data_IF_990247965289
#
_entry.id   IF_990247965289
#
_cell.length_a   1.000
_cell.length_b   1.000
_cell.length_c   1.000
_cell.angle_alpha   90.00
_cell.angle_beta   90.00
_cell.angle_gamma   90.00
#
_symmetry.space_group_name_H-M   'P 1'
#
loop_
_entity.id
_entity.type
_entity.pdbx_description
1 polymer ?
#
# COMPACT_ATOMS: atom_id res chain seq x y z
N UNK A 1 54.58 20.65 22.05
CA UNK A 1 53.17 20.33 21.53
C UNK A 1 52.07 19.59 22.73
N UNK A 2 51.38 20.32 23.12
CA UNK A 2 50.11 19.44 24.22
C UNK A 2 49.59 18.45 23.58
N UNK A 3 50.37 17.25 23.89
CA UNK A 3 49.52 16.07 23.72
C UNK A 3 48.16 15.70 23.90
N UNK A 4 47.74 16.28 25.04
CA UNK A 4 46.49 15.94 25.50
C UNK A 4 45.28 17.15 24.62
N UNK A 5 45.66 18.20 24.28
CA UNK A 5 44.63 18.97 23.69
C UNK A 5 44.74 18.49 22.05
N UNK A 6 45.38 17.74 21.30
CA UNK A 6 45.63 16.64 20.35
C UNK A 6 44.51 15.50 20.03
N UNK A 7 44.86 14.71 21.57
CA UNK A 7 43.78 13.83 21.97
C UNK A 7 42.15 14.29 21.97
N UNK A 8 41.92 15.09 23.24
CA UNK A 8 40.62 15.65 23.05
C UNK A 8 39.98 16.12 22.10
N UNK A 9 40.78 17.08 20.94
CA UNK A 9 40.30 16.73 19.69
C UNK A 9 40.00 15.99 18.85
N UNK A 10 40.85 15.10 18.72
CA UNK A 10 40.95 14.09 18.14
C UNK A 10 39.46 13.21 18.68
N UNK A 11 39.48 12.57 19.72
CA UNK A 11 37.98 11.97 20.51
C UNK A 11 36.87 13.24 20.07
N UNK A 12 36.63 14.10 20.41
CA UNK A 12 35.97 15.33 20.00
C UNK A 12 35.05 15.08 18.52
N UNK A 13 35.93 15.02 17.42
CA UNK A 13 36.19 14.62 16.29
C UNK A 13 35.18 13.63 15.97
N UNK A 14 35.77 12.48 16.34
CA UNK A 14 35.15 11.31 16.70
C UNK A 14 33.77 11.44 16.88
N UNK A 15 33.83 11.68 18.16
CA UNK A 15 32.18 11.57 18.87
C UNK A 15 31.50 12.07 18.13
N UNK A 16 31.91 13.47 17.32
CA UNK A 16 30.75 14.51 15.79
C UNK A 16 30.35 13.33 14.85
N UNK A 17 31.54 12.29 14.09
CA UNK A 17 31.60 11.42 13.07
C UNK A 17 30.45 10.11 13.58
N UNK A 18 30.39 9.53 15.14
CA UNK A 18 29.56 8.98 15.33
C UNK A 18 28.21 9.59 15.20
N UNK A 19 27.69 10.48 15.80
CA UNK A 19 26.37 11.47 16.03
C UNK A 19 25.95 11.28 14.74
N UNK A 20 26.65 12.34 13.97
CA UNK A 20 26.31 12.32 12.60
C UNK A 20 25.83 10.86 11.54
N UNK A 21 26.93 9.31 12.08
CA UNK A 21 26.24 8.31 11.67
C UNK A 21 24.75 7.80 12.11
N UNK A 22 25.04 8.21 13.36
CA UNK A 22 23.38 7.65 14.13
C UNK A 22 22.58 8.76 13.55
N UNK A 23 22.50 9.71 13.09
CA UNK A 23 21.41 10.69 13.20
C UNK A 23 21.15 9.97 11.30
N UNK A 24 22.30 9.59 10.30
CA UNK A 24 21.77 9.22 9.18
C UNK A 24 21.48 7.61 8.91
N UNK A 25 21.40 7.14 10.12
CA UNK A 25 20.79 5.23 10.42
C UNK A 25 19.14 5.97 11.06
N UNK A 26 19.22 6.54 12.06
CA UNK A 26 17.68 6.88 12.41
C UNK A 26 17.23 7.40 11.33
N UNK A 27 17.89 8.33 10.53
CA UNK A 27 16.78 8.96 9.05
C UNK A 27 16.69 7.86 8.27
N UNK A 28 17.45 6.98 7.54
CA UNK A 28 17.84 5.57 7.18
C UNK A 28 16.54 4.18 7.53
N UNK A 29 16.61 4.13 8.93
CA UNK A 29 15.58 3.51 9.02
C UNK A 29 13.84 4.24 9.00
N UNK A 30 13.75 5.79 9.44
CA UNK A 30 12.37 5.79 9.43
C UNK A 30 11.72 6.00 7.95
N UNK A 31 12.81 6.10 7.31
CA UNK A 31 12.12 6.29 5.51
C UNK A 31 11.84 5.10 5.39
N UNK A 32 12.07 3.66 5.56
CA UNK A 32 12.11 2.28 5.52
C UNK A 32 10.47 2.11 6.48
N UNK A 33 10.57 2.51 7.41
CA UNK A 33 9.36 2.24 8.35
C UNK A 33 8.25 2.97 7.61
N UNK A 34 8.43 4.17 7.21
CA UNK A 34 7.54 4.87 6.27
C UNK A 34 7.30 4.57 4.98
N UNK A 35 7.82 3.91 4.20
CA UNK A 35 7.57 2.49 2.77
C UNK A 35 6.83 1.54 3.70
N UNK A 36 7.18 0.49 3.92
CA UNK A 36 6.72 -0.74 4.60
C UNK A 36 5.15 0.24 5.53
N UNK A 37 4.90 0.96 5.67
CA UNK A 37 4.14 1.56 6.60
C UNK A 37 2.75 2.13 5.17
N UNK A 38 3.25 2.69 4.32
CA UNK A 38 2.43 3.31 2.80
C UNK A 38 2.25 1.61 2.17
N UNK A 39 3.00 0.89 1.70
CA UNK A 39 3.09 -0.34 1.23
C UNK A 39 1.73 -1.70 2.14
N UNK A 40 1.89 -1.31 3.27
CA UNK A 40 1.05 -2.44 4.27
C UNK A 40 -0.32 -1.49 3.88
N UNK A 41 -0.91 -0.27 3.95
CA UNK A 41 -2.28 0.34 4.15
C UNK A 41 -2.58 0.60 2.65
N UNK A 42 -1.62 0.56 1.67
CA UNK A 42 -1.93 0.00 0.17
C UNK A 42 -2.99 -1.07 -0.25
N UNK A 43 -2.08 -2.06 0.71
CA UNK A 43 -2.47 -3.63 0.63
C UNK A 43 -3.80 -3.65 1.15
N UNK A 44 -3.78 -2.95 2.02
CA UNK A 44 -5.39 -2.91 3.40
C UNK A 44 -5.93 -2.63 2.44
N UNK A 45 -5.94 -1.36 1.74
CA UNK A 45 -7.19 -0.65 1.07
C UNK A 45 -7.57 -1.72 -0.04
N UNK A 46 -6.59 -2.34 -0.95
CA UNK A 46 -6.95 -3.04 -2.07
C UNK A 46 -8.05 -4.08 -1.30
N UNK A 47 -7.58 -5.11 -0.16
CA UNK A 47 -7.99 -6.13 0.30
C UNK A 47 -9.57 -5.55 0.75
N UNK A 48 -9.46 -4.11 1.18
CA UNK A 48 -10.70 -3.80 1.59
C UNK A 48 -11.89 -3.57 0.65
N UNK A 49 -11.08 -2.68 -0.48
CA UNK A 49 -12.01 -2.49 -1.98
C UNK A 49 -12.26 -4.20 -2.03
N UNK A 50 -11.63 -4.98 -2.48
CA UNK A 50 -11.70 -6.78 -3.13
C UNK A 50 -13.12 -7.16 -2.07
N UNK A 51 -13.29 -7.21 -0.62
CA UNK A 51 -13.27 -7.76 0.65
C UNK A 51 -15.15 -7.04 0.33
N UNK A 52 -14.92 -5.99 -0.09
CA UNK A 52 -16.43 -5.36 0.14
C UNK A 52 -17.66 -5.82 -0.87
N UNK A 53 -16.61 -5.61 -2.48
CA UNK A 53 -17.13 -5.50 -3.57
C UNK A 53 -17.70 -7.60 -3.80
N UNK A 54 -16.61 -8.47 -3.81
CA UNK A 54 -16.74 -9.66 -3.79
C UNK A 54 -17.65 -10.16 -2.74
N UNK A 55 -17.85 -10.07 -1.86
CA UNK A 55 -18.65 -10.48 -0.40
C UNK A 55 -20.28 -9.72 -0.75
N UNK A 56 -20.29 -8.84 -1.79
CA UNK A 56 -21.77 -8.34 -1.83
C UNK A 56 -22.12 -8.66 -3.61
N UNK A 57 -21.21 -9.30 -4.13
CA UNK A 57 -21.81 -9.91 -5.12
C UNK A 57 -23.12 -10.18 -5.64
N UNK A 58 -24.26 -9.97 -6.23
CA UNK A 58 -25.82 -9.99 -5.98
C UNK A 58 -26.65 -9.62 -5.02
N UNK A 59 -26.06 -8.79 -4.00
CA UNK A 59 -26.66 -8.48 -2.78
C UNK A 59 -28.07 -7.52 -3.21
N UNK A 60 -29.02 -7.83 -2.80
CA UNK A 60 -29.93 -6.54 -2.68
C UNK A 60 -30.30 -6.46 -4.18
N UNK A 61 -29.64 -7.27 -5.10
CA UNK A 61 -30.31 -7.14 -7.11
C UNK A 61 -31.78 -8.17 -7.03
N UNK A 62 -32.15 -9.11 -6.26
CA UNK A 62 -33.39 -9.83 -6.77
C UNK A 62 -33.34 -10.58 -7.98
N UNK A 63 -31.51 -10.41 -8.59
CA UNK A 63 -31.19 -11.35 -9.40
C UNK A 63 -31.14 -12.55 -9.33
N UNK A 64 -31.07 -13.71 -10.27
CA UNK A 64 -30.89 -15.18 -9.63
C UNK A 64 -29.71 -15.34 -10.52
N UNK A 65 -28.97 -14.48 -11.20
CA UNK A 65 -27.88 -14.29 -12.01
C UNK A 65 -27.16 -12.72 -11.92
N UNK A 66 -26.66 -12.54 -10.70
CA UNK A 66 -25.21 -10.90 -10.59
C UNK A 66 -24.82 -10.55 -11.56
N UNK A 67 -24.37 -11.91 -12.74
CA UNK A 67 -23.21 -11.59 -13.64
C UNK A 67 -23.23 -10.79 -14.96
N UNK A 68 -23.04 -9.99 -15.30
CA UNK A 68 -23.39 -9.27 -16.79
C UNK A 68 -22.39 -9.66 -17.78
N UNK A 69 -20.97 -10.08 -17.17
CA UNK A 69 -20.05 -10.51 -18.00
C UNK A 69 -19.20 -11.29 -17.00
N UNK A 70 -17.96 -11.94 -17.37
CA UNK A 70 -17.03 -12.77 -16.59
C UNK A 70 -15.91 -13.42 -18.18
N UNK A 71 -14.93 -12.61 -18.46
CA UNK A 71 -14.10 -12.74 -19.37
C UNK A 71 -12.79 -13.14 -18.50
N UNK A 72 -11.87 -13.46 -19.08
CA UNK A 72 -10.55 -13.83 -18.67
C UNK A 72 -9.44 -12.30 -17.34
N UNK A 73 -9.94 -10.95 -18.26
CA UNK A 73 -9.58 -9.93 -17.68
C UNK A 73 -10.52 -8.70 -17.64
N UNK A 74 -12.18 -8.73 -17.59
CA UNK A 74 -13.15 -8.29 -17.26
C UNK A 74 -13.98 -9.08 -16.79
N UNK A 75 -14.33 -8.57 -15.38
CA UNK A 75 -15.57 -9.14 -14.74
C UNK A 75 -16.50 -8.06 -14.41
N UNK A 76 -18.26 -7.99 -14.70
CA UNK A 76 -18.71 -7.15 -14.30
C UNK A 76 -20.07 -7.76 -13.80
N UNK A 77 -20.44 -7.21 -12.15
CA UNK A 77 -21.42 -8.21 -11.70
C UNK A 77 -22.55 -6.92 -11.18
N UNK A 78 -23.23 -7.07 -10.76
CA UNK A 78 -24.59 -6.04 -9.91
C UNK A 78 -24.55 -6.52 -8.72
N UNK A 79 -24.59 -5.10 -8.07
CA UNK A 79 -24.46 -5.34 -6.65
C UNK A 79 -24.59 -3.97 -5.99
N UNK A 80 -25.94 -4.27 -4.64
CA UNK A 80 -25.77 -3.15 -3.93
C UNK A 80 -24.64 -3.19 -3.48
N UNK A 81 -23.50 -2.16 -3.97
CA UNK A 81 -22.02 -1.82 -2.74
C UNK A 81 -22.26 -1.37 -1.80
N UNK A 82 -23.48 -0.59 -1.99
CA UNK A 82 -23.70 0.69 -0.88
C UNK A 82 -24.66 0.82 0.29
N UNK A 83 -24.89 -0.18 0.70
CA UNK A 83 -26.10 -0.32 1.55
C UNK A 83 -26.73 0.78 2.50
N UNK A 84 -26.07 1.91 2.99
CA UNK A 84 -26.11 3.07 3.41
C UNK A 84 -26.37 4.41 2.42
N UNK A 85 -26.49 4.49 1.27
CA UNK A 85 -26.43 5.44 0.50
C UNK A 85 -27.89 5.48 -0.02
N UNK A 86 -28.66 6.49 -1.12
CA UNK A 86 -29.59 6.28 -1.47
C UNK A 86 -29.59 5.80 -3.32
N UNK A 87 -28.82 4.96 -3.25
CA UNK A 87 -28.56 4.42 -4.60
C UNK A 87 -28.81 2.95 -4.89
N UNK A 88 -29.39 2.37 -5.70
CA UNK A 88 -29.70 1.10 -5.84
C UNK A 88 -28.60 0.42 -6.37
N UNK A 89 -29.21 -0.52 -6.92
CA UNK A 89 -28.58 -1.77 -7.61
C UNK A 89 -27.32 -1.32 -8.79
N UNK A 90 -25.90 -1.28 -8.40
CA UNK A 90 -25.29 -0.87 -9.70
C UNK A 90 -24.55 -1.97 -9.95
N UNK A 91 -23.50 -1.35 -10.93
CA UNK A 91 -22.64 -2.82 -11.79
C UNK A 91 -21.30 -2.47 -11.47
N UNK A 92 -20.36 -3.20 -10.68
CA UNK A 92 -19.10 -3.43 -10.19
C UNK A 92 -18.21 -3.53 -11.20
N UNK A 93 -17.32 -3.19 -11.92
CA UNK A 93 -16.17 -3.77 -13.01
C UNK A 93 -14.96 -3.86 -12.22
N UNK A 94 -14.44 -4.75 -12.23
CA UNK A 94 -13.66 -5.49 -12.47
C UNK A 94 -12.87 -5.83 -13.58
N UNK A 95 -11.77 -4.80 -13.68
CA UNK A 95 -11.07 -4.75 -15.29
C UNK A 95 -9.26 -4.97 -14.75
N UNK A 96 -8.38 -5.71 -15.56
CA UNK A 96 -7.03 -5.68 -15.96
C UNK A 96 -6.60 -4.41 -17.28
N UNK A 97 -5.68 -3.61 -16.70
CA UNK A 97 -5.13 -2.70 -17.32
C UNK A 97 -4.14 -3.45 -18.29
N UNK A 98 -4.75 -3.45 -19.25
CA UNK A 98 -3.50 -4.38 -20.42
C UNK A 98 -2.69 -3.72 -20.77
N UNK A 99 -2.63 -2.19 -20.86
CA UNK A 99 -2.42 -0.78 -21.23
C UNK A 99 -0.83 -1.03 -20.77
N UNK A 100 -0.79 -1.23 -19.31
CA UNK A 100 0.27 -1.14 -18.49
C UNK A 100 0.65 -2.34 -17.70
N UNK A 101 1.43 -3.87 -18.44
CA UNK A 101 1.03 -4.72 -17.83
C UNK A 101 2.37 -4.89 -16.78
N UNK A 102 1.76 -5.35 -15.35
CA UNK A 102 3.44 -5.38 -14.36
C UNK A 102 3.82 -6.36 -14.82
N UNK A 103 5.09 -6.09 -15.16
CA UNK A 103 6.25 -7.21 -15.78
C UNK A 103 6.79 -8.08 -14.60
N UNK A 104 6.98 -7.35 -13.37
CA UNK A 104 7.90 -7.77 -12.26
C UNK A 104 7.26 -7.22 -11.33
N UNK A 105 6.75 -8.38 -9.97
CA UNK A 105 7.04 -7.67 -8.37
C UNK A 105 7.87 -8.13 -7.84
N UNK A 106 8.23 -7.00 -7.02
CA UNK A 106 8.69 -7.49 -5.73
C UNK A 106 8.16 -7.99 -4.66
N UNK A 107 7.90 -9.27 -4.44
CA UNK A 107 7.03 -9.92 -3.33
C UNK A 107 7.60 -8.93 -2.05
N UNK A 108 7.20 -8.37 -1.17
CA UNK A 108 7.43 -8.32 0.06
C UNK A 108 7.89 -9.37 0.81
#
# INVERSE_FOLDING_TARGET
MNVGIVTTFLVGGIFLISILSFNQQVLLTTQELTLNSINQNNINDIVTVMTNDFNRIGFNTGSSDPFSRIDDDDIIFQSDAHDTDNFGVTNVRWYLDTSDPVTTTSNP
#
